data_IF_227829901876
#
_entry.id   IF_227829901876
#
_cell.length_a   1.000
_cell.length_b   1.000
_cell.length_c   1.000
_cell.angle_alpha   90.00
_cell.angle_beta   90.00
_cell.angle_gamma   90.00
#
_symmetry.space_group_name_H-M   'P 1'
#
loop_
_entity.id
_entity.type
_entity.pdbx_description
1 polymer ?
#
# COMPACT_ATOMS: atom_id res chain seq x y z
N UNK A 1 49.34 57.00 -57.04
CA UNK A 1 50.01 55.68 -56.71
C UNK A 1 49.65 55.74 -55.12
N UNK A 2 49.57 56.86 -54.19
CA UNK A 2 49.52 56.16 -53.19
C UNK A 2 48.06 55.60 -52.75
N UNK A 3 47.20 56.25 -53.19
CA UNK A 3 45.74 55.80 -52.69
C UNK A 3 45.13 54.43 -53.26
N UNK A 4 46.08 53.72 -54.25
CA UNK A 4 45.69 52.49 -54.70
C UNK A 4 46.78 51.48 -53.66
N UNK A 5 47.43 51.39 -53.42
CA UNK A 5 48.44 51.34 -52.16
C UNK A 5 47.66 51.06 -50.68
N UNK A 6 47.08 51.93 -50.41
CA UNK A 6 46.23 52.69 -49.44
C UNK A 6 45.36 51.09 -49.51
N UNK A 7 43.87 51.38 -50.45
CA UNK A 7 43.38 51.08 -50.52
C UNK A 7 43.51 49.29 -50.45
N UNK A 8 44.24 48.84 -51.31
CA UNK A 8 44.90 47.47 -51.25
C UNK A 8 45.53 46.87 -50.03
N UNK A 9 45.72 47.85 -48.90
CA UNK A 9 46.37 47.62 -47.30
C UNK A 9 45.16 47.29 -46.73
N UNK A 10 43.91 48.60 -47.07
CA UNK A 10 42.60 48.70 -46.30
C UNK A 10 41.88 47.24 -46.89
N UNK A 11 41.90 46.48 -47.91
CA UNK A 11 41.32 45.50 -48.11
C UNK A 11 41.87 44.32 -47.76
N UNK A 12 43.07 43.80 -47.56
CA UNK A 12 43.48 43.01 -47.32
C UNK A 12 43.38 43.12 -45.67
N UNK A 13 43.59 44.54 -44.96
CA UNK A 13 43.24 44.51 -43.39
C UNK A 13 41.90 43.58 -42.86
N UNK A 14 40.69 44.35 -43.63
CA UNK A 14 39.17 44.05 -44.00
C UNK A 14 39.42 42.80 -44.04
N UNK A 15 39.79 42.01 -45.04
CA UNK A 15 39.76 40.22 -45.49
C UNK A 15 40.68 39.22 -44.04
N UNK A 16 41.37 40.20 -43.34
CA UNK A 16 41.61 39.38 -42.29
C UNK A 16 41.03 39.50 -40.85
N UNK A 17 40.33 40.81 -40.44
CA UNK A 17 39.34 41.34 -39.72
C UNK A 17 38.06 40.36 -39.82
N UNK A 18 37.69 40.51 -41.16
CA UNK A 18 36.62 39.50 -41.36
C UNK A 18 36.97 37.85 -41.02
N UNK A 19 38.30 37.02 -41.10
CA UNK A 19 38.32 35.91 -40.80
C UNK A 19 38.62 35.63 -39.05
N UNK A 20 39.37 36.70 -38.63
CA UNK A 20 39.31 36.90 -37.11
C UNK A 20 38.07 36.62 -36.65
N UNK A 21 36.98 37.78 -37.06
CA UNK A 21 35.63 37.40 -36.67
C UNK A 21 34.78 36.39 -36.45
N UNK A 22 35.27 35.60 -38.11
CA UNK A 22 34.73 34.47 -38.55
C UNK A 22 35.40 33.15 -37.12
N UNK A 23 36.59 33.52 -37.01
CA UNK A 23 37.06 32.40 -36.21
C UNK A 23 36.77 32.38 -34.79
N UNK A 24 36.68 33.89 -34.41
CA UNK A 24 35.67 34.44 -33.21
C UNK A 24 34.46 33.45 -32.85
N UNK A 25 33.39 33.97 -33.73
CA UNK A 25 32.20 33.32 -33.73
C UNK A 25 32.09 31.56 -33.77
N UNK A 26 33.39 31.27 -34.62
CA UNK A 26 33.24 29.82 -34.67
C UNK A 26 33.56 29.05 -33.43
N UNK A 27 34.87 29.71 -32.78
CA UNK A 27 35.07 29.43 -31.18
C UNK A 27 33.79 29.28 -30.34
N UNK A 28 33.25 30.30 -30.06
CA UNK A 28 32.04 30.49 -29.30
C UNK A 28 31.16 29.36 -29.13
N UNK A 29 30.52 29.36 -30.90
CA UNK A 29 29.66 28.45 -31.53
C UNK A 29 30.13 26.88 -30.57
N UNK A 30 31.29 26.69 -30.97
CA UNK A 30 32.20 25.00 -30.18
C UNK A 30 32.09 24.86 -29.04
N UNK A 31 32.00 26.34 -27.94
CA UNK A 31 32.09 26.36 -26.39
C UNK A 31 30.33 25.86 -26.53
N UNK A 32 29.84 26.73 -26.92
CA UNK A 32 28.27 26.53 -26.76
C UNK A 32 27.84 25.27 -27.09
N UNK A 33 28.17 24.22 -27.98
CA UNK A 33 27.92 22.79 -28.32
C UNK A 33 28.47 21.99 -27.27
N UNK A 34 29.74 22.53 -26.70
CA UNK A 34 30.11 21.66 -25.80
C UNK A 34 29.08 21.60 -24.20
N UNK A 35 28.83 23.05 -23.96
CA UNK A 35 28.16 23.38 -22.88
C UNK A 35 26.48 22.11 -23.03
N UNK A 36 26.17 22.57 -24.09
CA UNK A 36 24.42 22.03 -24.48
C UNK A 36 25.14 20.28 -24.50
N UNK A 37 25.91 19.66 -24.90
CA UNK A 37 26.25 18.33 -24.64
C UNK A 37 26.43 17.90 -23.47
N UNK A 38 27.09 18.79 -22.42
CA UNK A 38 27.33 18.37 -21.02
C UNK A 38 25.86 18.70 -20.08
N UNK A 39 25.02 19.90 -20.57
CA UNK A 39 23.94 19.74 -20.69
C UNK A 39 22.84 18.27 -20.97
N UNK A 40 22.97 17.79 -22.20
CA UNK A 40 21.95 16.80 -22.05
C UNK A 40 22.33 15.67 -21.37
N UNK A 41 24.23 15.61 -21.03
CA UNK A 41 24.46 14.04 -20.68
C UNK A 41 24.11 14.03 -19.18
N UNK A 42 23.88 15.55 -18.43
CA UNK A 42 23.40 15.43 -16.90
C UNK A 42 22.23 15.10 -16.72
N UNK A 43 20.98 16.00 -18.13
CA UNK A 43 19.76 15.45 -18.11
C UNK A 43 19.91 14.18 -18.20
N UNK A 44 20.22 13.08 -19.01
CA UNK A 44 20.36 12.14 -18.92
C UNK A 44 20.40 11.25 -18.24
N UNK A 45 21.83 11.43 -17.54
CA UNK A 45 22.31 10.42 -15.98
C UNK A 45 21.11 11.03 -15.11
N UNK A 46 20.41 12.24 -14.96
CA UNK A 46 19.26 12.50 -13.64
C UNK A 46 18.02 11.40 -14.48
N UNK A 47 17.75 11.57 -15.65
CA UNK A 47 16.51 10.47 -15.87
C UNK A 47 17.22 9.03 -15.28
N UNK A 48 18.35 8.80 -15.63
CA UNK A 48 18.53 7.36 -14.94
C UNK A 48 18.29 6.94 -14.01
N UNK A 49 19.04 7.61 -12.96
CA UNK A 49 18.78 7.76 -11.87
C UNK A 49 17.68 7.84 -11.38
N UNK A 50 17.00 8.95 -11.43
CA UNK A 50 15.53 8.96 -11.11
C UNK A 50 14.53 7.60 -11.64
N UNK A 51 14.74 6.77 -12.89
CA UNK A 51 14.49 5.46 -13.04
C UNK A 51 14.71 4.27 -11.61
N UNK A 52 16.27 4.63 -11.67
CA UNK A 52 17.05 3.43 -10.50
C UNK A 52 15.89 3.69 -9.16
N UNK A 53 15.86 5.00 -9.05
CA UNK A 53 15.74 5.28 -7.28
C UNK A 53 13.90 5.05 -7.54
N UNK A 54 13.10 5.30 -8.77
CA UNK A 54 11.44 4.73 -8.83
C UNK A 54 11.57 2.91 -8.61
N UNK A 55 12.21 2.45 -9.28
CA UNK A 55 12.66 0.57 -9.58
C UNK A 55 12.97 0.23 -7.63
N UNK A 56 13.81 1.16 -7.28
CA UNK A 56 14.19 0.61 -5.57
C UNK A 56 13.24 0.66 -5.08
N UNK A 57 12.20 2.07 -5.23
CA UNK A 57 10.83 2.59 -4.14
C UNK A 57 9.73 1.55 -4.84
N UNK A 58 9.77 1.13 -5.97
CA UNK A 58 8.72 0.06 -6.26
C UNK A 58 9.11 -1.21 -5.22
N UNK A 59 10.56 -1.59 -5.38
CA UNK A 59 10.71 -2.65 -4.49
C UNK A 59 10.43 -3.22 -3.37
N UNK A 60 10.53 -1.60 -2.57
CA UNK A 60 10.36 -1.22 -1.04
C UNK A 60 8.52 -1.03 -0.78
N UNK A 61 8.12 -0.71 -1.52
CA UNK A 61 6.44 -0.41 -1.27
C UNK A 61 6.46 -1.94 -2.07
N UNK A 62 6.40 -2.43 -2.60
CA UNK A 62 6.45 -3.99 -2.92
C UNK A 62 6.63 -4.90 -1.69
N UNK A 63 7.13 -4.33 -0.91
CA UNK A 63 6.99 -5.46 0.65
C UNK A 63 6.36 -4.78 1.76
N UNK A 64 5.09 -3.90 1.37
CA UNK A 64 4.25 -4.32 2.00
C UNK A 64 3.90 -5.82 2.47
N UNK A 65 3.68 -6.54 3.40
CA UNK A 65 2.98 -7.47 4.01
C UNK A 65 1.94 -7.44 3.72
N UNK A 66 0.83 -7.99 2.11
CA UNK A 66 0.00 -8.91 2.20
C UNK A 66 0.41 -10.11 2.47
N UNK A 67 1.15 -10.00 3.90
CA UNK A 67 0.94 -11.81 4.71
C UNK A 67 -0.54 -10.95 5.37
N UNK A 68 -1.35 -11.89 4.71
CA UNK A 68 -2.87 -12.11 5.69
C UNK A 68 -2.22 -12.46 6.79
N UNK A 69 -1.95 -11.58 8.15
CA UNK A 69 -1.87 -11.42 9.30
C UNK A 69 -3.85 -11.19 9.27
N UNK A 70 -4.21 -12.45 10.39
CA UNK A 70 -4.74 -12.39 10.96
C UNK A 70 -5.07 -11.04 11.99
N UNK A 71 -5.26 -9.64 11.25
CA UNK A 71 -5.46 -8.81 12.34
C UNK A 71 -6.73 -9.34 13.21
N UNK A 72 -6.43 -9.23 14.66
CA UNK A 72 -7.57 -9.42 15.37
C UNK A 72 -8.98 -9.27 15.06
N UNK A 73 -9.36 -10.57 14.40
CA UNK A 73 -10.77 -9.73 14.14
C UNK A 73 -11.91 -9.02 14.96
N UNK A 74 -11.81 -7.78 15.12
CA UNK A 74 -12.60 -6.58 15.54
C UNK A 74 -13.10 -6.96 17.52
N UNK A 75 -11.78 -7.43 17.65
CA UNK A 75 -11.43 -7.14 19.03
C UNK A 75 -12.44 -6.26 19.92
N UNK A 76 -12.28 -5.18 19.23
CA UNK A 76 -13.62 -3.79 19.98
C UNK A 76 -14.77 -4.00 19.27
N UNK A 77 -15.42 -4.99 18.51
CA UNK A 77 -16.75 -4.28 18.61
C UNK A 77 -17.94 -5.73 18.79
N UNK A 78 -19.23 -5.10 19.08
CA UNK A 78 -20.04 -6.02 19.19
C UNK A 78 -20.41 -7.15 17.64
N UNK A 79 -20.22 -8.30 17.97
CA UNK A 79 -20.45 -9.33 16.45
C UNK A 79 -21.75 -9.38 16.17
N UNK A 80 -22.83 -8.62 16.45
CA UNK A 80 -24.17 -8.77 15.97
C UNK A 80 -24.32 -7.23 15.73
N UNK A 81 -24.30 -6.55 16.25
CA UNK A 81 -24.58 -4.75 15.76
C UNK A 81 -23.39 -3.83 15.65
N UNK A 82 -22.20 -4.03 15.12
CA UNK A 82 -20.94 -3.81 15.19
C UNK A 82 -20.79 -2.53 15.63
N UNK A 83 -21.00 -2.39 16.73
CA UNK A 83 -21.05 -0.75 18.05
C UNK A 83 -19.97 -1.56 18.71
N UNK A 84 -18.91 -0.52 19.05
CA UNK A 84 -17.81 -0.41 19.78
C UNK A 84 -18.08 -0.89 21.48
N UNK A 85 -17.31 -1.45 22.06
CA UNK A 85 -17.59 -1.85 23.64
C UNK A 85 -17.43 -0.48 24.09
N UNK A 86 -16.48 0.40 23.55
CA UNK A 86 -16.39 1.65 24.21
C UNK A 86 -17.31 2.54 25.25
N UNK A 87 -18.64 2.05 24.10
CA UNK A 87 -20.16 2.75 23.83
C UNK A 87 -20.51 1.90 25.11
N UNK A 88 -20.81 0.32 24.54
CA UNK A 88 -21.53 -0.59 25.27
C UNK A 88 -21.22 -0.64 26.62
N UNK A 89 -21.61 -0.55 27.89
CA UNK A 89 -20.77 -0.62 29.25
C UNK A 89 -20.52 -1.90 29.54
N UNK A 90 -20.30 -3.10 28.75
CA UNK A 90 -20.19 -4.80 29.10
C UNK A 90 -20.35 -5.15 27.90
N UNK A 91 -19.50 -6.63 27.88
CA UNK A 91 -18.66 -7.42 26.65
C UNK A 91 -19.15 -8.52 27.42
N UNK A 92 -19.47 -9.49 26.58
CA UNK A 92 -19.70 -10.66 26.18
C UNK A 92 -19.22 -11.91 25.92
N UNK A 93 -18.97 -12.74 26.14
CA UNK A 93 -18.74 -13.81 25.58
C UNK A 93 -19.46 -15.24 25.55
N UNK A 94 -20.39 -14.95 24.20
CA UNK A 94 -21.33 -16.34 24.22
C UNK A 94 -20.55 -17.33 24.36
N UNK A 95 -21.38 -18.56 25.17
CA UNK A 95 -21.49 -19.63 25.89
C UNK A 95 -20.97 -20.81 24.61
N UNK A 96 -21.81 -20.60 23.73
CA UNK A 96 -20.65 -21.14 22.70
C UNK A 96 -19.73 -20.93 21.22
N UNK A 97 -19.21 -20.22 21.55
CA UNK A 97 -18.19 -19.77 20.07
C UNK A 97 -16.79 -19.77 21.18
N UNK A 98 -16.70 -20.57 22.00
CA UNK A 98 -15.24 -21.73 22.57
C UNK A 98 -15.80 -22.72 21.85
N UNK A 99 -15.29 -22.94 20.61
CA UNK A 99 -14.50 -24.06 20.03
C UNK A 99 -13.02 -24.77 20.69
N UNK A 100 -13.01 -24.59 22.05
CA UNK A 100 -11.53 -25.18 22.67
C UNK A 100 -10.98 -26.70 21.84
N UNK A 101 -10.09 -26.97 21.42
CA UNK A 101 -9.31 -27.70 20.89
C UNK A 101 -9.24 -28.83 21.83
N UNK A 102 -10.39 -30.07 21.98
CA UNK A 102 -9.73 -30.89 22.83
C UNK A 102 -9.55 -32.14 21.75
N UNK A 103 -8.57 -32.52 21.66
CA UNK A 103 -7.51 -33.89 20.93
C UNK A 103 -8.67 -34.71 21.38
N UNK A 104 -10.21 -35.44 20.59
CA UNK A 104 -10.44 -37.08 21.09
C UNK A 104 -10.12 -37.81 19.22
N UNK A 105 -9.51 -38.75 19.95
CA UNK A 105 -9.05 -39.34 18.80
C UNK A 105 -10.03 -40.62 18.89
N UNK A 106 -10.81 -41.07 17.54
CA UNK A 106 -11.69 -42.09 17.52
C UNK A 106 -12.59 -41.81 18.09
N UNK A 107 -13.94 -41.91 16.84
CA UNK A 107 -14.96 -43.14 16.35
C UNK A 107 -15.53 -42.52 15.30
N UNK A 108 -15.46 -43.62 14.45
CA UNK A 108 -16.19 -44.00 13.49
C UNK A 108 -17.62 -44.29 13.61
N UNK A 109 -18.70 -43.86 13.45
CA UNK A 109 -20.01 -43.61 13.52
C UNK A 109 -20.76 -42.65 12.66
N UNK A 110 -21.43 -43.11 11.33
CA UNK A 110 -22.26 -42.15 10.64
C UNK A 110 -24.01 -41.95 11.27
N UNK A 111 -24.40 -41.26 12.54
CA UNK A 111 -25.65 -40.66 12.49
C UNK A 111 -25.45 -39.11 11.98
N UNK A 112 -26.35 -38.77 10.64
CA UNK A 112 -26.10 -37.22 10.32
C UNK A 112 -26.98 -36.63 11.34
N UNK A 113 -26.27 -36.37 12.91
CA UNK A 113 -26.53 -35.17 13.56
C UNK A 113 -25.74 -33.96 13.23
N UNK A 114 -27.10 -32.75 13.28
CA UNK A 114 -25.18 -31.26 13.13
C UNK A 114 -24.38 -31.28 13.57
N UNK A 115 -23.28 -31.31 13.09
CA UNK A 115 -22.09 -31.66 14.07
C UNK A 115 -21.46 -30.41 14.86
N UNK A 116 -21.10 -30.50 16.11
CA UNK A 116 -20.53 -29.19 16.59
C UNK A 116 -19.62 -28.59 15.77
N UNK A 117 -18.99 -29.32 14.78
CA UNK A 117 -17.86 -28.67 13.89
C UNK A 117 -18.88 -26.59 13.03
N UNK A 118 -20.13 -27.33 12.31
CA UNK A 118 -21.18 -26.46 12.18
C UNK A 118 -21.47 -25.51 13.38
N UNK A 119 -21.56 -25.38 14.42
CA UNK A 119 -22.02 -24.55 15.31
C UNK A 119 -21.06 -23.61 15.76
N UNK A 120 -19.98 -24.34 15.80
CA UNK A 120 -18.84 -23.13 15.94
C UNK A 120 -18.18 -22.11 14.81
N UNK A 121 -19.33 -22.04 13.90
CA UNK A 121 -19.22 -20.69 12.77
C UNK A 121 -20.11 -19.49 12.90
N UNK A 122 -21.23 -19.61 13.70
CA UNK A 122 -21.87 -19.11 14.12
C UNK A 122 -21.79 -17.42 14.91
N UNK A 123 -20.82 -18.01 15.84
CA UNK A 123 -20.84 -16.95 16.34
C UNK A 123 -19.47 -17.16 17.16
N UNK A 124 -18.25 -16.61 16.26
CA UNK A 124 -16.82 -16.13 17.17
C UNK A 124 -16.31 -14.77 18.09
N UNK A 125 -17.38 -14.31 17.97
CA UNK A 125 -17.22 -13.03 18.82
C UNK A 125 -17.64 -12.53 20.14
N UNK A 126 -17.46 -11.91 20.48
CA UNK A 126 -17.59 -11.30 21.89
C UNK A 126 -19.11 -10.18 21.45
N UNK A 127 -20.32 -10.35 22.26
CA UNK A 127 -21.52 -9.63 22.09
C UNK A 127 -21.68 -8.63 23.41
N UNK A 128 -22.49 -7.57 23.22
CA UNK A 128 -23.00 -6.60 23.97
C UNK A 128 -24.29 -7.16 25.26
N UNK A 129 -24.28 -6.43 26.02
CA UNK A 129 -25.51 -7.16 26.86
C UNK A 129 -27.23 -7.08 25.81
N UNK A 130 -27.36 -5.82 25.10
CA UNK A 130 -29.00 -5.84 23.81
C UNK A 130 -28.53 -7.67 23.17
N UNK A 131 -26.97 -7.70 22.65
CA UNK A 131 -27.12 -8.67 21.82
C UNK A 131 -26.50 -9.89 22.55
N UNK A 132 -27.43 -10.16 23.73
CA UNK A 132 -26.71 -11.18 24.70
C UNK A 132 -28.41 -11.32 25.30
N UNK A 133 -28.79 -12.81 25.73
CA UNK A 133 -29.47 -13.81 26.38
C UNK A 133 -28.72 -14.05 28.02
N UNK A 134 -29.19 -13.49 28.85
CA UNK A 134 -28.68 -14.50 29.96
C UNK A 134 -29.50 -15.67 30.35
N UNK A 135 -28.16 -16.86 30.42
CA UNK A 135 -29.19 -18.37 30.90
C UNK A 135 -28.81 -18.26 32.04
N UNK A 136 -28.61 -17.44 33.29
CA UNK A 136 -28.85 -17.46 34.58
C UNK A 136 -27.03 -18.29 35.03
N UNK A 137 -27.23 -19.31 35.48
CA UNK A 137 -26.09 -20.10 35.81
C UNK A 137 -25.05 -20.88 34.48
N UNK A 138 -25.92 -20.66 33.78
CA UNK A 138 -25.07 -21.20 32.12
C UNK A 138 -24.98 -19.74 31.24
N UNK A 139 -24.48 -18.36 32.37
CA UNK A 139 -23.76 -17.42 32.00
C UNK A 139 -24.69 -17.11 30.26
N UNK A 140 -24.01 -16.44 29.76
CA UNK A 140 -24.75 -15.62 28.09
C UNK A 140 -24.99 -16.25 26.79
N UNK A 141 -25.68 -16.15 26.35
CA UNK A 141 -25.95 -16.25 24.83
C UNK A 141 -25.73 -15.35 24.04
N UNK A 142 -25.54 -15.28 22.40
CA UNK A 142 -25.83 -14.61 21.53
C UNK A 142 -26.95 -14.55 21.42
N UNK A 143 -28.29 -14.06 20.55
CA UNK A 143 -29.09 -14.13 19.99
C UNK A 143 -29.31 -14.88 18.98
N UNK A 144 -28.53 -14.94 18.06
CA UNK A 144 -28.59 -15.62 17.20
C UNK A 144 -28.12 -17.24 17.29
N UNK A 145 -27.26 -17.61 18.19
CA UNK A 145 -26.82 -18.81 18.68
C UNK A 145 -28.06 -19.43 20.03
N UNK A 146 -28.80 -17.95 20.68
CA UNK A 146 -30.10 -18.96 21.22
C UNK A 146 -31.06 -19.26 20.48
N UNK A 147 -31.73 -18.25 19.65
CA UNK A 147 -32.60 -18.72 18.52
C UNK A 147 -32.26 -19.86 17.75
N UNK A 148 -30.68 -20.45 17.02
CA UNK A 148 -30.61 -21.38 16.53
C UNK A 148 -31.29 -22.94 17.42
N UNK A 149 -31.09 -22.65 18.41
CA UNK A 149 -31.23 -24.03 19.69
C UNK A 149 -32.25 -24.12 20.31
N UNK A 150 -33.01 -22.48 20.42
CA UNK A 150 -34.66 -22.75 20.74
C UNK A 150 -35.78 -22.22 19.50
N UNK A 151 -35.68 -23.46 18.83
CA UNK A 151 -36.59 -22.42 17.58
C UNK A 151 -38.09 -22.79 17.85
N UNK A 152 -38.42 -22.83 19.06
CA UNK A 152 -39.77 -23.05 19.61
C UNK A 152 -39.97 -22.01 20.93
N UNK A 153 -39.15 -21.02 20.99
CA UNK A 153 -39.14 -19.96 21.96
C UNK A 153 -39.77 -18.83 21.77
N UNK A 154 -40.38 -18.49 20.47
CA UNK A 154 -41.22 -17.08 19.79
C UNK A 154 -42.25 -17.07 20.51
#
# INVERSE_FOLDING_TARGET
>A
ARARRDGERWASALQRAQREAQEREAMRGAEQARQQELIRDMKGRLLELLREKDALWQKTEGIDPQAPSPAPRDVGLCARCHKDFRLLSRRYSCRWARGHTRGHRGDTNRHHTPTVRSLSRLCQGKVCHTCSVDMGKQGRCCLLCYQQRHPQAT
#
